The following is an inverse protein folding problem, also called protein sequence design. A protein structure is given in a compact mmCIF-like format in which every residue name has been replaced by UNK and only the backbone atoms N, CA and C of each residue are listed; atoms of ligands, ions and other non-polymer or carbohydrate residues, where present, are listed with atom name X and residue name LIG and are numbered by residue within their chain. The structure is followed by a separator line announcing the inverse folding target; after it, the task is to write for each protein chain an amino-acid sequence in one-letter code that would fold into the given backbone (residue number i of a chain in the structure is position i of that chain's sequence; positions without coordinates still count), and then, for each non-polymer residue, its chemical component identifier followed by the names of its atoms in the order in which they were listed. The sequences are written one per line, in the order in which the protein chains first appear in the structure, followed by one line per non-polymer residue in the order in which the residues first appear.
data_IF_006004525441
#
_entry.id   IF_006004525441
#
_cell.length_a   1.000
_cell.length_b   1.000
_cell.length_c   1.000
_cell.angle_alpha   90.00
_cell.angle_beta   90.00
_cell.angle_gamma   90.00
#
_symmetry.space_group_name_H-M   'P 1'
#
loop_
_entity.id
_entity.type
_entity.pdbx_description
1 polymer ?
#
# COMPACT_ATOMS: atom_id res chain seq x y z
N UNK A 1 -20.40 5.91 26.18
CA UNK A 1 -20.45 5.24 27.04
C UNK A 1 -19.36 6.11 28.23
N UNK A 2 -20.38 6.05 29.63
CA UNK A 2 -19.90 7.12 30.79
C UNK A 2 -18.99 5.62 31.36
N UNK A 3 -17.58 6.32 31.95
CA UNK A 3 -16.96 5.58 32.79
C UNK A 3 -16.74 6.31 34.55
N UNK A 4 -16.16 6.29 35.18
CA UNK A 4 -15.46 6.51 36.36
C UNK A 4 -14.53 7.58 35.75
N UNK A 5 -14.45 8.94 36.03
CA UNK A 5 -12.99 9.75 35.58
C UNK A 5 -12.36 9.63 36.71
N UNK A 6 -11.49 9.03 35.54
CA UNK A 6 -9.71 9.15 36.08
C UNK A 6 -9.04 9.51 35.07
N UNK A 7 -7.90 10.30 35.53
CA UNK A 7 -6.67 10.82 34.94
C UNK A 7 -5.86 10.28 34.17
N UNK A 8 -5.82 9.15 34.66
CA UNK A 8 -5.06 7.99 33.62
C UNK A 8 -5.23 7.40 32.28
N UNK A 9 -6.80 7.54 32.88
CA UNK A 9 -7.54 7.02 31.15
C UNK A 9 -7.85 8.05 30.35
N UNK A 10 -7.67 9.46 30.61
CA UNK A 10 -8.77 9.78 29.77
C UNK A 10 -7.12 10.18 28.25
N UNK A 11 -8.24 10.14 27.17
CA UNK A 11 -7.88 10.37 25.91
C UNK A 11 -7.20 8.26 25.61
N UNK A 12 -7.10 7.51 26.45
CA UNK A 12 -6.69 6.39 25.45
C UNK A 12 -7.64 5.37 25.65
N UNK A 13 -7.54 4.15 25.19
CA UNK A 13 -8.64 3.67 24.84
C UNK A 13 -8.39 1.96 25.81
N UNK A 14 -9.73 1.90 26.35
CA UNK A 14 -9.79 1.51 27.41
C UNK A 14 -10.84 0.06 27.42
N UNK A 15 -10.67 -1.04 27.65
CA UNK A 15 -11.65 -1.88 27.76
C UNK A 15 -12.31 -1.65 28.91
N UNK A 16 -13.77 -2.13 28.54
CA UNK A 16 -14.54 -1.75 29.94
C UNK A 16 -15.91 -2.82 29.93
N UNK A 17 -16.39 -3.59 30.85
CA UNK A 17 -17.35 -4.50 31.21
C UNK A 17 -18.77 -3.29 30.82
N UNK A 18 -19.68 -3.60 29.89
CA UNK A 18 -20.80 -2.77 30.40
C UNK A 18 -21.88 -3.67 31.44
N UNK A 19 -22.45 -2.67 32.63
CA UNK A 19 -23.13 -2.75 33.59
C UNK A 19 -24.70 -2.20 33.29
N UNK A 20 -24.60 -1.30 32.81
CA UNK A 20 -25.96 -0.52 32.21
C UNK A 20 -26.42 0.04 31.30
N UNK A 21 -27.02 -0.17 30.48
CA UNK A 21 -27.41 0.14 29.12
C UNK A 21 -28.76 1.18 29.47
N UNK A 22 -28.63 2.73 29.14
CA UNK A 22 -30.04 3.44 28.78
C UNK A 22 -29.98 3.67 27.18
N UNK A 23 -31.45 4.52 27.28
CA UNK A 23 -31.64 4.84 25.64
C UNK A 23 -30.55 5.51 25.00
N UNK A 24 -29.91 7.02 25.99
CA UNK A 24 -28.97 7.08 25.62
C UNK A 24 -27.79 7.21 26.04
N UNK A 25 -27.37 6.31 27.12
CA UNK A 25 -26.12 6.50 27.31
C UNK A 25 -25.73 4.53 27.98
N UNK A 26 -24.56 4.25 28.34
CA UNK A 26 -23.98 2.89 28.47
C UNK A 26 -23.19 3.57 29.68
N UNK A 27 -23.67 2.52 30.62
CA UNK A 27 -22.23 2.66 31.77
C UNK A 27 -20.93 1.40 32.11
N UNK A 28 -20.32 1.42 31.95
CA UNK A 28 -18.91 0.62 31.82
C UNK A 28 -18.31 0.48 33.07
N UNK A 29 -17.89 -0.70 33.86
CA UNK A 29 -16.20 -0.67 34.33
C UNK A 29 -15.10 -0.87 33.93
N UNK A 30 -13.85 -0.64 34.49
CA UNK A 30 -12.91 -0.99 33.81
C UNK A 30 -12.69 -2.28 34.06
N UNK A 31 -11.83 -3.38 33.21
CA UNK A 31 -11.55 -4.29 33.19
C UNK A 31 -10.29 -4.37 34.05
N UNK A 32 -9.67 -4.89 35.36
CA UNK A 32 -8.77 -5.14 36.39
C UNK A 32 -7.66 -5.18 35.79
N UNK A 33 -7.63 -5.50 34.47
CA UNK A 33 -6.29 -6.15 33.62
C UNK A 33 -6.06 -5.96 32.16
N UNK A 34 -7.01 -4.79 31.70
CA UNK A 34 -6.96 -4.14 30.39
C UNK A 34 -5.68 -3.45 30.09
N UNK A 35 -4.78 -3.83 29.05
CA UNK A 35 -4.48 -3.33 28.58
C UNK A 35 -4.69 -1.59 28.11
N UNK A 36 -4.12 -1.07 28.57
CA UNK A 36 -4.80 1.05 28.50
C UNK A 36 -3.59 0.97 27.29
N UNK A 37 -4.36 1.26 26.10
CA UNK A 37 -3.56 1.54 25.13
C UNK A 37 -3.62 2.82 24.51
N UNK A 38 -2.91 3.59 24.19
CA UNK A 38 -2.46 5.00 24.02
C UNK A 38 -2.93 4.97 22.32
N UNK A 39 -4.05 5.72 21.78
CA UNK A 39 -4.08 5.30 20.44
C UNK A 39 -3.17 6.50 19.59
N UNK A 40 -2.27 7.35 20.00
CA UNK A 40 -1.52 8.26 19.51
C UNK A 40 -0.37 7.81 19.18
N UNK A 41 0.12 6.72 19.69
CA UNK A 41 1.08 6.08 19.87
C UNK A 41 1.73 4.89 18.77
N UNK A 42 0.28 4.67 18.07
CA UNK A 42 0.39 3.92 16.73
C UNK A 42 1.47 4.29 15.67
N UNK A 43 2.60 3.87 15.28
CA UNK A 43 3.34 4.12 13.94
C UNK A 43 2.39 4.21 12.66
N UNK A 44 2.38 5.97 12.45
CA UNK A 44 1.63 6.31 11.44
C UNK A 44 1.48 5.05 9.97
N UNK A 45 0.32 4.73 9.00
CA UNK A 45 0.58 3.45 8.46
C UNK A 45 1.24 4.63 7.00
N UNK A 46 2.31 3.45 6.44
CA UNK A 46 3.18 3.88 5.39
C UNK A 46 2.41 4.37 4.64
N UNK A 47 3.09 5.73 3.54
CA UNK A 47 2.69 6.31 2.00
C UNK A 47 1.94 5.36 1.30
N UNK A 48 0.75 5.60 1.60
CA UNK A 48 0.05 4.64 0.30
C UNK A 48 -0.81 3.30 0.83
N UNK A 49 -0.49 3.04 2.28
CA UNK A 49 -1.01 1.82 2.89
C UNK A 49 -2.50 2.37 2.92
N UNK A 50 -3.82 2.26 2.72
CA UNK A 50 -5.31 1.81 3.13
C UNK A 50 -5.67 1.47 4.34
N UNK A 51 -6.07 2.11 5.08
CA UNK A 51 -6.67 1.73 6.22
C UNK A 51 -8.12 0.57 6.18
N UNK A 52 -7.82 -0.70 6.82
CA UNK A 52 -8.99 -1.41 6.79
C UNK A 52 -8.83 -2.59 5.29
N UNK A 53 -7.77 -2.81 4.81
CA UNK A 53 -7.11 -4.00 3.75
C UNK A 53 -6.36 -4.74 4.81
N UNK A 54 -7.30 -5.87 4.90
CA UNK A 54 -6.48 -6.72 6.13
C UNK A 54 -5.24 -6.77 5.82
N UNK A 55 -4.55 -6.69 6.56
CA UNK A 55 -2.69 -7.04 6.20
C UNK A 55 -2.81 -7.68 7.34
N UNK A 56 -3.32 -9.06 7.78
CA UNK A 56 -3.34 -10.36 8.79
C UNK A 56 -1.88 -10.60 8.64
N UNK A 57 -1.00 -9.89 8.25
CA UNK A 57 0.94 -9.79 8.73
C UNK A 57 1.35 -8.96 9.18
N UNK A 58 0.49 -7.87 10.30
CA UNK A 58 1.36 -6.24 10.09
C UNK A 58 1.93 -5.88 11.96
N UNK A 59 1.71 -7.43 12.39
CA UNK A 59 2.28 -7.50 13.21
C UNK A 59 4.13 -8.68 14.05
N UNK A 60 4.01 -8.75 12.21
CA UNK A 60 5.66 -9.75 11.58
C UNK A 60 6.67 -8.68 10.95
N UNK A 61 6.52 -7.46 10.66
CA UNK A 61 7.15 -6.94 9.75
C UNK A 61 8.38 -6.03 10.57
N UNK A 62 9.43 -6.64 11.31
CA UNK A 62 10.61 -5.97 11.31
C UNK A 62 10.67 -5.12 9.88
N UNK A 63 11.02 -4.21 9.99
CA UNK A 63 11.56 -3.15 9.04
C UNK A 63 12.62 -4.16 8.04
N UNK A 64 12.14 -4.62 7.33
CA UNK A 64 13.15 -5.13 6.16
C UNK A 64 12.67 -4.05 5.01
N UNK A 65 13.49 -3.00 4.44
CA UNK A 65 13.73 -2.18 3.68
C UNK A 65 13.72 -3.31 2.36
N UNK A 66 13.22 -3.95 2.21
CA UNK A 66 13.25 -4.85 0.76
C UNK A 66 13.26 -4.14 -0.57
N UNK A 67 14.65 -3.73 -1.26
CA UNK A 67 14.46 -2.95 -2.46
C UNK A 67 13.54 -3.78 -3.23
N UNK A 68 12.78 -3.60 -3.78
CA UNK A 68 11.42 -4.61 -4.85
C UNK A 68 12.41 -5.15 -6.12
N UNK A 69 12.16 -6.14 -6.05
CA UNK A 69 13.06 -7.23 -7.14
C UNK A 69 13.28 -6.14 -8.40
N UNK A 70 14.33 -6.01 -8.64
CA UNK A 70 14.84 -4.95 -9.69
C UNK A 70 14.27 -5.74 -11.28
N UNK A 71 13.88 -6.86 -11.43
CA UNK A 71 13.73 -7.65 -12.36
C UNK A 71 12.52 -7.56 -12.75
N UNK A 72 11.18 -6.76 -12.58
CA UNK A 72 10.51 -6.79 -13.23
C UNK A 72 10.78 -5.10 -14.36
N UNK A 73 11.45 -3.85 -13.79
CA UNK A 73 11.83 -3.33 -14.89
C UNK A 73 12.84 -3.64 -15.84
N UNK A 74 14.26 -4.69 -15.21
CA UNK A 74 14.53 -5.39 -16.78
C UNK A 74 13.74 -6.26 -17.87
N UNK A 75 12.62 -6.51 -17.35
CA UNK A 75 11.70 -7.25 -18.58
C UNK A 75 10.81 -6.23 -19.47
N UNK A 76 10.68 -4.58 -18.37
CA UNK A 76 9.82 -3.81 -19.48
C UNK A 76 11.32 -3.01 -20.52
N UNK A 77 12.49 -2.68 -20.07
CA UNK A 77 13.39 -2.15 -21.10
C UNK A 77 13.67 -3.32 -22.02
N UNK A 78 13.76 -4.27 -21.28
CA UNK A 78 14.19 -5.80 -23.04
C UNK A 78 13.03 -5.11 -23.91
N UNK A 79 11.44 -5.64 -23.45
CA UNK A 79 10.82 -5.37 -24.07
C UNK A 79 10.82 -3.64 -24.97
N UNK A 80 10.60 -2.96 -24.65
CA UNK A 80 11.01 -1.95 -25.13
C UNK A 80 12.30 -1.88 -26.60
N UNK A 81 13.57 -2.32 -25.98
CA UNK A 81 14.43 -2.47 -26.98
C UNK A 81 13.96 -3.50 -27.82
N UNK A 82 13.52 -4.45 -27.73
CA UNK A 82 13.25 -5.58 -28.71
C UNK A 82 12.00 -4.82 -29.73
N UNK A 83 10.81 -4.19 -29.38
CA UNK A 83 10.17 -3.19 -30.18
C UNK A 83 10.90 -1.97 -31.05
N UNK A 84 12.14 -1.25 -30.30
CA UNK A 84 12.81 -0.44 -31.19
C UNK A 84 13.62 -1.38 -32.41
N UNK A 85 13.92 -1.99 -32.09
CA UNK A 85 15.19 -2.98 -32.95
C UNK A 85 14.16 -3.62 -34.21
N UNK A 86 12.88 -4.17 -33.95
CA UNK A 86 11.92 -4.19 -34.89
C UNK A 86 11.19 -3.45 -35.31
N UNK A 87 10.96 -1.55 -35.05
CA UNK A 87 10.84 -0.61 -35.94
C UNK A 87 12.00 -0.27 -36.55
N UNK A 88 12.95 -0.03 -35.85
CA UNK A 88 14.48 0.26 -36.95
C UNK A 88 14.29 -0.31 -38.07
N UNK A 89 14.21 -1.47 -37.99
CA UNK A 89 14.13 -3.22 -39.21
C UNK A 89 13.28 -2.89 -40.25
N UNK A 90 11.99 -2.60 -39.59
CA UNK A 90 10.92 -2.90 -40.44
C UNK A 90 11.14 -0.99 -41.76
N UNK A 91 11.49 0.09 -40.74
CA UNK A 91 11.60 1.26 -41.68
C UNK A 91 12.72 1.36 -42.77
N UNK A 92 13.86 0.40 -42.43
CA UNK A 92 14.84 0.52 -43.36
C UNK A 92 14.94 -0.44 -44.45
N UNK A 93 13.81 -1.61 -43.97
CA UNK A 93 13.49 -2.43 -45.12
C UNK A 93 12.57 -1.58 -45.91
N UNK A 94 11.14 -0.93 -45.32
CA UNK A 94 10.52 0.25 -46.17
C UNK A 94 11.79 1.27 -47.06
N UNK A 95 12.42 2.06 -46.63
CA UNK A 95 13.74 2.63 -47.19
C UNK A 95 14.24 1.87 -48.67
N UNK A 96 14.70 0.84 -48.33
CA UNK A 96 14.90 -0.17 -48.99
C UNK A 96 13.92 -0.60 -50.17
N UNK A 97 12.95 -0.78 -49.72
CA UNK A 97 12.55 -1.39 -50.70
C UNK A 97 11.84 0.00 -52.12
N UNK A 98 11.67 1.28 -51.26
CA UNK A 98 11.23 2.31 -51.77
C UNK A 98 12.38 2.91 -52.93
N UNK A 99 13.49 2.48 -52.59
CA UNK A 99 14.63 3.20 -53.27
C UNK A 99 14.64 2.28 -54.64
N UNK A 100 14.32 1.01 -54.48
CA UNK A 100 14.41 -0.36 -54.88
C UNK A 100 13.28 -0.02 -55.93
N UNK A 101 12.21 0.39 -55.79
CA UNK A 101 10.98 0.59 -56.81
C UNK A 101 11.21 1.72 -57.41
N UNK A 102 11.79 3.26 -57.01
CA UNK A 102 11.87 4.29 -57.38
C UNK A 102 13.40 4.56 -58.48
N UNK A 103 13.83 3.61 -58.34
CA UNK A 103 15.15 3.30 -59.57
C UNK A 103 14.65 2.30 -61.11
N UNK A 104 13.52 2.66 -61.67
CA UNK A 104 13.55 2.79 -62.96
C UNK A 104 13.05 4.45 -63.57
N UNK A 105 13.97 4.71 -64.58
CA UNK A 105 13.81 5.65 -65.72
C UNK A 105 13.12 5.27 -66.73
N UNK A 106 11.92 5.32 -66.82
CA UNK A 106 11.37 5.82 -68.24
C UNK A 106 9.55 6.95 -67.86
#
# INVERSE_FOLDING_TARGET
VLIKAEPDLMGKLVEVEIYETGKHFIKGRLVNNSEVISPGLRTPLAKGAISGLYQDNADLIVDVKQPLPATIWTHILHFGLFVLVVAITLDVCRLIHMIRTNSWPQ
#
